data_IF_369611385458
#
_entry.id   IF_369611385458
#
_cell.length_a   1.000
_cell.length_b   1.000
_cell.length_c   1.000
_cell.angle_alpha   90.00
_cell.angle_beta   90.00
_cell.angle_gamma   90.00
#
_symmetry.space_group_name_H-M   'P 1'
#
loop_
_entity.id
_entity.type
_entity.pdbx_description
1 polymer ?
#
# COMPACT_ATOMS: atom_id res chain seq x y z
N UNK A 1 -4.57 26.26 18.30
CA UNK A 1 -5.56 25.81 17.45
C UNK A 1 -5.30 25.00 16.21
N UNK A 2 -4.55 25.99 15.61
CA UNK A 2 -3.63 25.41 14.44
C UNK A 2 -2.73 24.40 14.31
N UNK A 3 -1.48 24.78 15.49
CA UNK A 3 -0.90 23.73 15.44
C UNK A 3 -0.60 22.41 16.16
N UNK A 4 -2.08 22.63 16.69
CA UNK A 4 -2.70 21.06 17.02
C UNK A 4 -3.40 20.16 16.29
N UNK A 5 -4.10 21.04 15.01
CA UNK A 5 -4.28 20.28 13.44
C UNK A 5 -3.35 19.99 12.80
N UNK A 6 -1.94 20.86 12.92
CA UNK A 6 -1.27 20.36 12.02
C UNK A 6 -0.88 19.23 12.17
N UNK A 7 -0.21 18.84 13.73
CA UNK A 7 0.47 17.89 14.91
C UNK A 7 -0.54 16.61 14.41
N UNK A 8 -1.77 16.82 14.52
CA UNK A 8 -3.10 15.44 14.32
C UNK A 8 -2.60 15.12 12.98
N UNK A 9 -2.74 16.19 11.93
CA UNK A 9 -2.63 15.55 10.69
C UNK A 9 -1.27 14.79 10.51
N UNK A 10 -0.19 15.30 10.61
CA UNK A 10 1.05 14.64 10.71
C UNK A 10 0.70 13.11 10.73
N UNK A 11 0.72 13.24 12.09
CA UNK A 11 0.24 11.95 12.90
C UNK A 11 -0.92 10.90 12.46
N UNK A 12 -1.57 11.22 11.85
CA UNK A 12 -2.80 10.46 10.91
C UNK A 12 -2.38 10.19 9.97
N UNK A 13 -1.10 11.10 8.89
CA UNK A 13 -0.56 10.60 7.56
C UNK A 13 0.57 9.79 7.81
N UNK A 14 0.89 9.52 9.31
CA UNK A 14 2.16 8.61 9.32
C UNK A 14 1.67 7.67 9.62
N UNK A 15 0.43 7.64 10.74
CA UNK A 15 -0.14 6.33 10.52
C UNK A 15 -0.92 5.17 9.42
N UNK A 16 -1.27 6.05 8.54
CA UNK A 16 -1.73 5.63 7.67
C UNK A 16 -0.62 4.98 6.41
N UNK A 17 0.42 5.57 6.37
CA UNK A 17 1.16 5.11 5.50
C UNK A 17 1.64 3.97 6.15
N UNK A 18 2.02 3.61 7.86
CA UNK A 18 2.42 2.30 7.92
C UNK A 18 1.21 1.63 7.42
N UNK A 19 0.16 1.66 7.92
CA UNK A 19 -0.98 0.64 7.34
C UNK A 19 -0.84 0.38 5.87
N UNK A 20 -0.73 1.36 5.34
CA UNK A 20 -0.75 1.12 3.79
C UNK A 20 0.19 0.34 3.09
N UNK A 21 1.55 0.31 4.16
CA UNK A 21 2.71 0.06 3.93
C UNK A 21 2.46 -1.80 4.34
N UNK A 22 1.66 -1.56 5.59
CA UNK A 22 1.52 -3.50 6.32
C UNK A 22 0.93 -3.82 5.32
N UNK A 23 -0.55 -3.46 4.27
CA UNK A 23 -1.37 -4.07 3.81
C UNK A 23 -0.68 -4.18 2.70
N UNK A 24 0.36 -3.54 1.69
CA UNK A 24 1.05 -3.72 0.48
C UNK A 24 2.08 -5.13 0.46
N UNK A 25 2.90 -5.40 1.94
CA UNK A 25 3.67 -6.57 2.53
C UNK A 25 2.44 -7.59 2.49
N UNK A 26 1.28 -7.56 3.23
CA UNK A 26 0.71 -8.99 2.78
C UNK A 26 0.51 -9.19 1.58
N UNK A 27 -0.35 -8.33 0.43
CA UNK A 27 -0.67 -8.41 -0.60
C UNK A 27 0.60 -8.89 -1.37
N UNK A 28 1.73 -8.28 -1.35
CA UNK A 28 3.33 -9.04 -1.94
C UNK A 28 3.00 -10.38 -1.48
N UNK A 29 3.19 -10.60 -0.20
CA UNK A 29 3.22 -12.25 0.22
C UNK A 29 2.40 -12.99 -0.26
N UNK A 30 0.77 -12.49 -0.78
CA UNK A 30 0.12 -13.06 -1.10
C UNK A 30 0.40 -13.31 -2.58
N UNK A 31 0.91 -12.64 -2.97
CA UNK A 31 1.21 -12.64 -4.68
C UNK A 31 2.91 -13.37 -5.10
N UNK A 32 3.55 -13.56 -4.24
CA UNK A 32 4.58 -14.72 -4.15
C UNK A 32 4.39 -16.04 -3.76
N UNK A 33 3.24 -16.13 -2.99
CA UNK A 33 3.22 -17.53 -2.35
C UNK A 33 2.10 -18.26 -2.90
N UNK A 34 1.77 -17.89 -3.63
CA UNK A 34 0.63 -18.70 -4.42
C UNK A 34 1.20 -20.08 -5.06
N UNK A 35 -0.18 -21.07 -4.38
CA UNK A 35 -0.20 -22.38 -5.17
C UNK A 35 -0.73 -22.90 -6.45
N UNK A 36 -2.09 -22.10 -6.64
CA UNK A 36 -3.10 -22.08 -7.31
C UNK A 36 -3.14 -20.48 -8.28
N UNK A 37 -3.35 -20.47 -9.37
CA UNK A 37 -3.48 -19.78 -10.44
C UNK A 37 -2.29 -18.94 -10.87
N UNK A 38 -1.22 -19.25 -11.25
CA UNK A 38 0.24 -19.01 -11.70
C UNK A 38 0.04 -18.49 -13.49
N UNK A 39 -1.31 -18.21 -13.97
CA UNK A 39 -0.98 -17.07 -15.28
C UNK A 39 -0.54 -15.83 -15.22
N UNK A 40 -0.09 -15.61 -16.16
CA UNK A 40 0.25 -14.48 -16.25
C UNK A 40 -1.04 -13.22 -16.32
N UNK A 41 -2.31 -13.02 -16.66
CA UNK A 41 -3.24 -12.62 -16.34
C UNK A 41 -3.86 -12.67 -14.66
N UNK A 42 -3.35 -13.38 -14.11
CA UNK A 42 -3.33 -13.10 -12.33
C UNK A 42 -2.30 -12.57 -11.83
N UNK A 43 -1.18 -12.19 -12.29
CA UNK A 43 0.52 -11.70 -11.88
C UNK A 43 -0.11 -9.93 -12.88
N UNK A 44 -0.49 -9.86 -13.57
CA UNK A 44 -0.89 -8.24 -13.73
C UNK A 44 -1.97 -7.81 -12.95
N UNK A 45 -3.30 -8.57 -12.92
CA UNK A 45 -4.42 -7.78 -12.08
C UNK A 45 -3.68 -7.95 -10.95
N UNK A 46 -2.86 -9.03 -10.40
CA UNK A 46 -2.36 -8.31 -8.41
C UNK A 46 -1.17 -7.34 -9.01
N UNK A 47 -0.48 -6.70 -10.01
CA UNK A 47 0.39 -6.09 -9.93
C UNK A 47 -0.20 -4.79 -10.03
N UNK A 48 -2.08 -4.84 -10.71
CA UNK A 48 -2.53 -3.13 -10.47
C UNK A 48 -3.30 -3.31 -9.19
N UNK A 49 -3.31 -4.30 -8.10
CA UNK A 49 -3.55 -3.99 -7.02
C UNK A 49 -2.77 -3.10 -5.86
N UNK A 50 -1.23 -3.73 -6.75
CA UNK A 50 -0.05 -3.27 -5.74
C UNK A 50 0.42 -2.02 -6.14
N UNK A 51 -0.33 -1.23 -7.76
CA UNK A 51 0.07 0.16 -8.20
C UNK A 51 -0.09 1.52 -7.09
N UNK A 52 -1.06 1.34 -6.43
CA UNK A 52 -1.69 2.02 -5.18
C UNK A 52 -0.39 1.96 -4.12
N UNK A 53 -0.41 1.37 -3.81
CA UNK A 53 0.57 1.25 -2.65
C UNK A 53 1.86 1.83 -3.11
N UNK A 54 2.24 1.56 -4.55
CA UNK A 54 3.48 1.97 -5.03
C UNK A 54 3.88 3.29 -5.41
N UNK A 55 2.43 3.82 -5.73
CA UNK A 55 2.15 5.38 -6.13
C UNK A 55 2.66 5.87 -4.31
N UNK A 56 2.17 5.30 -3.82
CA UNK A 56 2.02 6.02 -2.03
C UNK A 56 3.38 6.06 -1.84
N UNK A 57 3.85 4.65 -1.97
CA UNK A 57 5.44 4.61 -1.64
C UNK A 57 6.05 6.00 -1.97
N UNK A 58 6.01 6.25 -3.24
CA UNK A 58 6.73 7.17 -4.20
C UNK A 58 6.37 8.68 -3.81
N UNK A 59 5.36 8.95 -2.99
CA UNK A 59 4.88 10.28 -2.84
C UNK A 59 4.28 10.80 -3.82
N UNK A 60 4.33 10.10 -4.97
CA UNK A 60 3.52 10.49 -6.12
C UNK A 60 1.85 10.34 -5.51
N UNK A 61 1.46 12.20 -5.68
CA UNK A 61 -0.58 12.34 -5.37
C UNK A 61 -1.02 11.63 -6.42
#
# INVERSE_FOLDING_TARGET
MEDFLRLANEVIHQFYFIMAGGVALLLLRGLFARKTRRSIVYDIVYAYTLIPFLLRALHIK
#
